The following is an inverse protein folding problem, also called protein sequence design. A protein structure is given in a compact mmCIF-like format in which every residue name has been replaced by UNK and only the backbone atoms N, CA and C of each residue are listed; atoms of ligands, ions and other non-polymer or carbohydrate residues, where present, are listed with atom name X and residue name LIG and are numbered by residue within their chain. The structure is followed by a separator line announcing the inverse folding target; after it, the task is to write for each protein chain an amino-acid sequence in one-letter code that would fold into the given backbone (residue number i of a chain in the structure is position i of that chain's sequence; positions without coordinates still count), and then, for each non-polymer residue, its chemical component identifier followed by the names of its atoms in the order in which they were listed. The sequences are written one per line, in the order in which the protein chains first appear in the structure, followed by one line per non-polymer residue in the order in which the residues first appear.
data_IF_041054377809
#
_entry.id   IF_041054377809
#
_cell.length_a   1.000
_cell.length_b   1.000
_cell.length_c   1.000
_cell.angle_alpha   90.00
_cell.angle_beta   90.00
_cell.angle_gamma   90.00
#
_symmetry.space_group_name_H-M   'P 1'
#
loop_
_entity.id
_entity.type
_entity.pdbx_description
1 polymer ?
#
# COMPACT_ATOMS: atom_id res chain seq x y z
N UNK A 1 15.03 -3.35 -2.66
CA UNK A 1 13.89 -3.30 -3.39
C UNK A 1 12.99 -4.59 -3.28
N UNK A 2 11.85 -5.00 -3.17
CA UNK A 2 11.36 -6.19 -3.16
C UNK A 2 10.90 -6.57 -1.06
N UNK A 3 10.86 -7.62 -1.07
CA UNK A 3 11.02 -8.48 0.37
C UNK A 3 11.53 -9.42 0.72
N UNK A 4 12.25 -8.78 1.88
CA UNK A 4 13.36 -9.81 2.67
C UNK A 4 13.00 -10.78 2.69
N UNK A 5 13.73 -11.97 2.95
CA UNK A 5 13.12 -13.44 3.59
C UNK A 5 13.06 -13.51 4.88
N UNK A 6 12.47 -14.39 5.72
CA UNK A 6 12.94 -14.68 6.95
C UNK A 6 13.60 -14.77 7.71
N UNK A 7 14.58 -15.34 7.20
CA UNK A 7 15.91 -16.23 8.14
C UNK A 7 17.13 -14.92 7.40
N UNK A 8 16.88 -13.73 6.57
CA UNK A 8 17.75 -13.02 6.28
C UNK A 8 18.01 -11.74 7.44
N UNK A 9 16.68 -11.21 8.08
CA UNK A 9 16.27 -10.45 9.33
C UNK A 9 15.93 -10.70 10.67
N UNK A 10 15.31 -12.10 10.50
CA UNK A 10 15.18 -12.96 11.61
C UNK A 10 13.41 -12.47 12.01
N UNK A 11 12.69 -11.63 10.72
CA UNK A 11 11.19 -11.47 10.84
C UNK A 11 10.69 -12.49 10.83
N UNK A 12 9.69 -12.53 11.68
CA UNK A 12 8.42 -13.49 11.52
C UNK A 12 7.45 -13.61 10.51
N UNK A 13 7.17 -12.26 9.54
CA UNK A 13 6.38 -11.56 8.84
C UNK A 13 6.95 -11.39 7.76
N UNK A 14 8.22 -12.19 7.32
CA UNK A 14 8.64 -11.45 6.17
C UNK A 14 8.40 -12.41 4.83
N UNK A 15 9.14 -12.38 4.00
CA UNK A 15 9.24 -13.35 2.31
C UNK A 15 7.41 -13.46 2.11
N UNK A 16 7.32 -14.29 1.47
CA UNK A 16 5.78 -14.92 1.19
C UNK A 16 4.92 -15.29 2.34
N UNK A 17 3.64 -14.71 2.41
CA UNK A 17 2.89 -14.74 3.50
C UNK A 17 1.61 -15.44 2.76
N UNK A 18 1.02 -16.11 2.63
CA UNK A 18 -0.22 -16.85 2.13
C UNK A 18 -1.44 -16.52 3.13
N UNK A 19 -2.42 -15.81 2.38
CA UNK A 19 -3.92 -15.99 3.32
C UNK A 19 -4.27 -17.22 4.08
N UNK A 20 -4.80 -17.66 4.96
CA UNK A 20 -4.94 -18.63 5.66
C UNK A 20 -6.08 -19.73 5.30
N UNK A 21 -7.09 -19.61 3.96
CA UNK A 21 -7.65 -20.15 3.24
C UNK A 21 -8.20 -19.56 1.87
N UNK A 22 -7.53 -20.84 0.58
CA UNK A 22 -7.63 -20.77 -0.95
C UNK A 22 -9.15 -20.60 -1.27
N UNK A 23 -9.17 -19.60 -2.13
CA UNK A 23 -10.64 -19.02 -2.53
C UNK A 23 -10.90 -20.66 -3.62
N UNK A 24 -11.79 -21.47 -3.60
CA UNK A 24 -12.17 -22.18 -4.23
C UNK A 24 -13.11 -22.15 -5.46
N UNK A 25 -13.15 -21.19 -6.21
CA UNK A 25 -13.33 -21.06 -7.66
C UNK A 25 -12.40 -21.37 -8.69
N UNK A 26 -12.96 -21.67 -9.55
CA UNK A 26 -11.37 -22.22 -10.69
C UNK A 26 -10.80 -20.31 -10.88
N UNK A 27 -10.04 -20.56 -11.17
CA UNK A 27 -8.92 -19.52 -11.41
C UNK A 27 -8.25 -19.51 -12.83
N UNK A 28 -8.92 -20.88 -13.49
CA UNK A 28 -8.27 -21.21 -14.78
C UNK A 28 -9.52 -20.67 -15.65
N UNK A 29 -8.81 -20.55 -17.40
CA UNK A 29 -9.82 -20.69 -18.62
C UNK A 29 -9.52 -21.55 -19.40
N UNK A 30 -9.83 -21.98 -20.12
CA UNK A 30 -9.82 -22.94 -21.52
C UNK A 30 -8.45 -23.56 -21.77
N UNK A 31 -7.72 -24.54 -21.57
CA UNK A 31 -6.31 -25.17 -21.87
C UNK A 31 -5.89 -25.26 -20.08
N UNK A 32 -6.80 -24.78 -19.23
CA UNK A 32 -6.31 -24.12 -17.87
C UNK A 32 -5.02 -23.41 -18.10
N UNK A 33 -5.10 -21.85 -18.66
CA UNK A 33 -4.93 -20.83 -18.56
C UNK A 33 -5.16 -20.11 -17.75
N UNK A 34 -4.25 -19.69 -16.74
CA UNK A 34 -5.05 -18.58 -16.30
C UNK A 34 -5.88 -17.54 -16.04
N UNK A 35 -6.93 -17.36 -15.61
CA UNK A 35 -7.39 -16.03 -15.97
C UNK A 35 -6.82 -14.79 -15.70
N UNK A 36 -7.56 -13.88 -16.29
CA UNK A 36 -6.81 -12.35 -15.92
C UNK A 36 -7.17 -12.16 -14.53
N UNK A 37 -6.20 -11.33 -13.77
CA UNK A 37 -6.17 -11.16 -12.37
C UNK A 37 -5.27 -12.02 -11.83
N UNK A 38 -4.60 -13.27 -12.41
CA UNK A 38 -3.92 -14.49 -11.83
C UNK A 38 -2.81 -13.94 -12.37
N UNK A 39 -1.87 -13.26 -10.87
CA UNK A 39 -0.40 -13.21 -11.29
C UNK A 39 1.02 -14.48 -11.71
N UNK A 40 0.17 -15.54 -11.09
CA UNK A 40 0.65 -16.35 -11.24
C UNK A 40 0.78 -18.13 -11.07
N UNK A 41 1.38 -18.91 -11.23
CA UNK A 41 1.01 -20.19 -10.99
C UNK A 41 2.01 -20.93 -10.04
N UNK A 42 3.13 -20.61 -9.57
CA UNK A 42 4.10 -20.94 -8.57
C UNK A 42 3.89 -20.44 -7.42
N UNK A 43 4.14 -21.62 -6.63
CA UNK A 43 4.10 -21.29 -5.02
C UNK A 43 5.62 -21.18 -4.55
N UNK A 44 5.79 -20.14 -4.18
CA UNK A 44 7.26 -19.69 -3.25
C UNK A 44 6.87 -20.62 -2.08
N UNK A 45 8.02 -20.76 -1.23
CA UNK A 45 8.15 -21.51 -0.03
C UNK A 45 8.00 -20.59 1.20
N UNK A 46 6.94 -20.49 2.06
CA UNK A 46 6.36 -19.54 2.79
C UNK A 46 7.76 -18.65 3.86
N UNK A 47 7.74 -17.55 3.55
CA UNK A 47 8.78 -16.49 4.44
C UNK A 47 9.80 -16.97 3.39
N UNK A 48 9.68 -16.86 1.90
CA UNK A 48 11.10 -16.54 0.86
C UNK A 48 10.91 -15.03 0.76
N UNK A 49 12.18 -14.66 0.59
CA UNK A 49 12.28 -13.10 -0.09
C UNK A 49 12.23 -13.32 -1.56
N UNK A 50 12.12 -12.15 -2.06
CA UNK A 50 11.89 -11.83 -3.67
C UNK A 50 11.60 -10.59 -3.98
N UNK A 51 11.45 -10.53 -5.42
CA UNK A 51 11.41 -8.79 -5.55
C UNK A 51 9.85 -8.25 -5.66
N UNK A 52 9.16 -9.34 -5.05
CA UNK A 52 7.37 -8.26 -5.44
C UNK A 52 7.56 -8.07 -4.71
N UNK A 53 6.43 -6.29 -4.88
CA UNK A 53 5.87 -5.45 -4.22
C UNK A 53 4.84 -5.39 -3.60
N UNK A 54 4.03 -4.94 -2.56
CA UNK A 54 2.69 -4.63 -2.52
C UNK A 54 2.03 -4.04 -3.90
N UNK A 55 1.08 -4.13 -3.79
CA UNK A 55 0.14 -4.10 -4.70
C UNK A 55 -0.30 -2.76 -4.43
N UNK A 56 -0.83 -1.95 -5.70
CA UNK A 56 -0.92 -0.01 -6.09
C UNK A 56 -2.68 -0.32 -6.64
N UNK A 57 -2.96 0.75 -5.94
CA UNK A 57 -4.48 1.31 -6.69
C UNK A 57 -4.64 2.39 -6.42
N UNK A 58 -6.01 3.07 -6.97
CA UNK A 58 -6.16 4.31 -6.91
C UNK A 58 -7.38 4.53 -5.61
N UNK A 59 -7.07 5.63 -4.99
CA UNK A 59 -7.70 6.11 -3.63
C UNK A 59 -8.98 7.07 -4.32
N UNK A 60 -9.86 6.79 -4.25
CA UNK A 60 -11.45 6.94 -5.12
C UNK A 60 -11.84 7.77 -3.94
N UNK A 61 -12.16 9.15 -4.32
CA UNK A 61 -12.92 10.72 -3.92
C UNK A 61 -14.55 10.15 -4.38
N UNK A 62 -15.59 9.31 -3.57
CA UNK A 62 -16.76 9.10 -3.94
C UNK A 62 -18.18 9.99 -3.20
N UNK A 63 -19.25 9.98 -4.28
CA UNK A 63 -20.24 10.46 -3.50
C UNK A 63 -21.23 10.39 -4.11
N UNK A 64 -22.21 10.08 -3.00
CA UNK A 64 -23.81 9.11 -3.33
C UNK A 64 -24.79 10.19 -2.98
N UNK A 65 -24.36 11.87 -3.18
CA UNK A 65 -25.23 12.99 -3.30
C UNK A 65 -25.70 13.12 -5.03
N UNK A 66 -26.74 12.94 -5.36
CA UNK A 66 -26.84 13.38 -6.83
C UNK A 66 -26.60 14.77 -7.30
N UNK A 67 -26.20 15.63 -6.18
CA UNK A 67 -26.09 16.89 -6.95
C UNK A 67 -24.08 16.84 -6.73
N UNK A 68 -23.56 15.89 -6.23
CA UNK A 68 -22.12 16.00 -5.89
C UNK A 68 -21.57 14.64 -6.46
N UNK A 69 -22.51 14.21 -7.58
CA UNK A 69 -21.92 12.79 -7.94
C UNK A 69 -21.85 13.25 -9.66
N UNK A 70 -20.97 12.12 -10.04
CA UNK A 70 -20.23 11.79 -11.40
C UNK A 70 -20.48 10.39 -11.66
N UNK A 71 -21.47 9.59 -12.44
CA UNK A 71 -21.62 8.68 -12.81
C UNK A 71 -21.14 7.63 -13.27
N UNK A 72 -20.43 6.54 -12.97
CA UNK A 72 -19.84 5.75 -13.80
C UNK A 72 -20.12 5.52 -15.16
N UNK A 73 -18.98 5.59 -16.06
CA UNK A 73 -18.96 5.31 -17.34
C UNK A 73 -18.27 4.01 -17.66
N UNK A 74 -18.40 3.26 -18.84
CA UNK A 74 -18.13 2.39 -19.47
C UNK A 74 -16.68 3.11 -20.44
N UNK A 75 -15.63 2.65 -19.53
CA UNK A 75 -14.14 3.44 -20.24
C UNK A 75 -13.86 2.43 -21.49
N UNK A 76 -13.07 3.36 -22.28
CA UNK A 76 -12.66 3.02 -23.50
C UNK A 76 -11.82 1.99 -23.56
N UNK A 77 -11.87 0.61 -24.14
CA UNK A 77 -11.20 -0.46 -24.10
C UNK A 77 -11.74 -1.40 -23.30
N UNK A 78 -12.79 -0.93 -22.38
CA UNK A 78 -13.30 -1.98 -21.83
C UNK A 78 -14.12 -3.48 -21.75
N UNK A 79 -13.47 -4.17 -21.69
CA UNK A 79 -13.76 -6.09 -21.86
C UNK A 79 -14.30 -6.62 -20.62
N UNK A 80 -15.52 -7.00 -20.48
CA UNK A 80 -15.64 -7.47 -19.27
C UNK A 80 -15.11 -9.15 -19.14
N UNK A 81 -14.61 -9.78 -19.64
CA UNK A 81 -13.67 -10.73 -19.53
C UNK A 81 -12.86 -10.86 -18.72
N UNK A 82 -11.91 -9.72 -18.43
CA UNK A 82 -11.22 -9.05 -17.76
C UNK A 82 -11.69 -9.59 -16.36
N UNK A 83 -13.28 -9.13 -16.12
CA UNK A 83 -13.52 -9.10 -14.52
C UNK A 83 -13.96 -11.05 -14.67
N UNK A 84 -13.61 -11.97 -15.63
CA UNK A 84 -14.43 -12.73 -15.16
C UNK A 84 -13.97 -13.86 -13.53
N UNK A 85 -13.12 -13.38 -13.09
CA UNK A 85 -12.93 -13.73 -11.62
C UNK A 85 -13.99 -13.46 -11.07
N UNK A 86 -14.26 -12.21 -10.97
CA UNK A 86 -15.37 -11.51 -10.28
C UNK A 86 -16.24 -12.12 -10.28
N UNK A 87 -17.10 -12.33 -11.64
CA UNK A 87 -18.24 -13.39 -11.97
C UNK A 87 -18.22 -14.56 -11.61
N UNK A 88 -16.90 -15.43 -11.37
CA UNK A 88 -17.15 -16.40 -10.86
C UNK A 88 -16.79 -16.50 -9.48
N UNK A 89 -16.45 -15.32 -8.44
CA UNK A 89 -16.29 -14.99 -6.89
C UNK A 89 -17.71 -14.71 -7.18
N UNK A 90 -18.67 -13.85 -7.48
CA UNK A 90 -20.43 -13.25 -7.26
C UNK A 90 -21.23 -15.34 -7.55
N UNK A 91 -20.95 -15.47 -8.25
CA UNK A 91 -21.84 -16.59 -8.92
C UNK A 91 -21.84 -17.74 -7.54
N UNK A 92 -20.31 -17.88 -6.74
CA UNK A 92 -20.00 -18.70 -6.03
C UNK A 92 -20.58 -18.04 -4.53
N UNK A 93 -20.31 -16.94 -4.18
CA UNK A 93 -20.65 -15.86 -3.02
C UNK A 93 -21.91 -14.95 -3.49
N UNK A 94 -23.21 -15.17 -3.61
CA UNK A 94 -24.04 -14.12 -3.69
C UNK A 94 -24.52 -13.37 -2.86
N UNK A 95 -24.21 -13.34 -1.72
CA UNK A 95 -24.34 -12.54 -0.83
C UNK A 95 -22.95 -11.30 -0.50
N UNK A 96 -21.97 -11.78 -1.33
CA UNK A 96 -20.68 -10.90 -1.31
C UNK A 96 -21.19 -9.24 -1.50
N UNK A 97 -20.92 -8.64 -0.75
CA UNK A 97 -20.92 -7.15 -1.11
C UNK A 97 -19.96 -6.27 -2.34
N UNK A 98 -19.73 -4.51 -2.19
CA UNK A 98 -19.18 -4.64 -2.97
C UNK A 98 -16.88 -4.81 -2.32
N UNK A 99 -16.12 -4.96 -3.71
CA UNK A 99 -15.32 -5.47 -2.98
C UNK A 99 -13.90 -4.35 -2.58
N UNK A 100 -14.60 -3.55 -1.76
CA UNK A 100 -13.74 -2.26 -1.25
C UNK A 100 -14.56 -1.67 -0.50
N UNK A 101 -13.52 -1.25 0.70
CA UNK A 101 -14.25 -0.16 1.33
C UNK A 101 -14.61 1.23 0.91
N UNK A 102 -15.72 1.78 1.83
CA UNK A 102 -16.28 3.31 1.76
C UNK A 102 -16.17 3.40 2.83
N UNK A 103 -15.19 4.12 3.04
CA UNK A 103 -15.12 5.27 4.74
C UNK A 103 -15.29 6.85 4.39
N UNK A 104 -16.70 7.27 5.29
CA UNK A 104 -17.04 8.84 5.38
C UNK A 104 -15.59 9.51 5.17
N UNK A 105 -15.83 10.99 4.76
CA UNK A 105 -14.89 11.76 4.55
C UNK A 105 -15.37 13.37 4.86
N UNK A 106 -14.98 14.50 5.04
CA UNK A 106 -15.38 15.66 5.20
C UNK A 106 -15.95 15.78 3.72
N UNK A 107 -17.42 16.47 4.02
CA UNK A 107 -17.80 17.15 2.30
C UNK A 107 -18.98 15.97 2.31
N UNK A 108 -19.38 15.41 3.05
CA UNK A 108 -20.60 14.48 2.62
C UNK A 108 -19.93 13.16 1.31
N UNK A 109 -18.69 12.97 1.46
CA UNK A 109 -18.04 12.29 0.79
C UNK A 109 -17.96 10.45 1.22
N UNK A 110 -16.86 9.84 0.17
CA UNK A 110 -16.53 8.66 0.62
C UNK A 110 -15.32 8.52 -0.09
N UNK A 111 -14.03 7.78 1.02
CA UNK A 111 -13.23 7.64 0.77
C UNK A 111 -13.53 5.97 -0.07
N UNK A 112 -13.00 5.77 -1.64
CA UNK A 112 -13.39 4.24 -2.01
C UNK A 112 -11.88 3.88 -1.97
N UNK A 113 -11.45 3.05 -0.54
CA UNK A 113 -10.56 2.14 -0.94
C UNK A 113 -10.33 1.11 -0.85
N UNK A 114 -9.17 0.48 -1.29
CA UNK A 114 -9.21 -1.21 -1.30
C UNK A 114 -9.29 -1.88 -0.34
N UNK A 115 -10.56 -3.01 -0.08
CA UNK A 115 -10.61 -3.74 1.04
C UNK A 115 -9.51 -4.40 1.64
N UNK A 116 -8.56 -4.45 2.55
CA UNK A 116 -7.56 -5.36 2.74
C UNK A 116 -7.92 -6.86 3.67
N UNK A 117 -7.11 -7.81 2.78
CA UNK A 117 -7.33 -9.36 3.06
C UNK A 117 -8.39 -9.37 2.34
N UNK A 118 -9.67 -9.17 1.43
CA UNK A 118 -10.83 -8.90 0.89
C UNK A 118 -9.71 -10.03 -0.72
N UNK A 119 -10.41 -11.13 -0.93
CA UNK A 119 -10.05 -12.24 -1.55
C UNK A 119 -9.79 -11.45 -3.25
N UNK A 120 -10.58 -10.19 -3.72
CA UNK A 120 -10.80 -9.76 -4.91
C UNK A 120 -10.80 -7.88 -4.28
N UNK A 121 -10.53 -7.01 -5.14
CA UNK A 121 -10.39 -5.84 -5.18
C UNK A 121 -9.54 -4.61 -5.42
N UNK A 122 -9.62 -3.76 -5.49
CA UNK A 122 -9.19 -2.64 -6.16
C UNK A 122 -8.23 -2.42 -6.73
N UNK A 123 -7.32 -3.46 -5.62
CA UNK A 123 -6.13 -3.69 -5.97
C UNK A 123 -5.46 -4.59 -7.39
N UNK A 124 -4.94 -3.60 -8.43
CA UNK A 124 -4.47 -4.85 -9.57
C UNK A 124 -3.01 -5.90 -9.06
N UNK A 125 -3.21 -6.49 -8.47
CA UNK A 125 -2.41 -7.64 -7.77
C UNK A 125 -1.36 -8.28 -9.14
N UNK A 126 0.04 -7.52 -8.54
CA UNK A 126 0.77 -8.24 -9.84
C UNK A 126 1.50 -7.64 -10.77
N UNK A 127 0.51 -6.77 -11.26
CA UNK A 127 0.83 -5.71 -12.24
C UNK A 127 1.86 -4.71 -12.02
N UNK A 128 2.37 -4.20 -10.73
CA UNK A 128 3.35 -3.43 -10.54
C UNK A 128 4.76 -3.49 -10.23
N UNK A 129 5.08 -4.81 -10.06
CA UNK A 129 6.40 -5.10 -9.90
C UNK A 129 7.73 -4.45 -10.43
N UNK A 130 7.86 -4.06 -11.71
CA UNK A 130 8.57 -3.93 -12.47
C UNK A 130 8.57 -1.68 -11.96
N UNK A 131 7.80 -1.48 -11.40
CA UNK A 131 7.19 0.08 -11.26
C UNK A 131 8.73 0.61 -10.70
N UNK A 132 9.12 0.35 -9.26
CA UNK A 132 9.99 0.69 -8.80
C UNK A 132 11.53 1.04 -9.46
N UNK A 133 11.79 0.31 -10.76
CA UNK A 133 12.86 0.22 -11.63
C UNK A 133 12.36 0.73 -13.21
N UNK A 134 11.00 0.84 -13.33
CA UNK A 134 10.66 1.08 -14.73
C UNK A 134 11.37 2.75 -14.99
N UNK A 135 11.43 2.77 -16.14
CA UNK A 135 11.76 4.34 -16.86
C UNK A 135 10.25 5.23 -16.61
N UNK A 136 9.72 6.39 -17.26
CA UNK A 136 8.62 6.92 -17.18
C UNK A 136 7.74 6.25 -17.96
N UNK A 137 7.90 6.16 -19.33
CA UNK A 137 6.96 5.13 -20.72
C UNK A 137 6.02 3.88 -19.33
N UNK A 138 7.33 3.28 -18.78
CA UNK A 138 6.84 2.07 -18.05
C UNK A 138 5.79 2.34 -17.15
N UNK A 139 5.93 3.38 -16.03
CA UNK A 139 5.67 3.86 -15.21
C UNK A 139 3.69 4.52 -15.32
N UNK A 140 4.12 4.83 -17.09
CA UNK A 140 2.61 5.68 -17.67
C UNK A 140 1.60 4.46 -17.71
N UNK A 141 2.46 3.25 -18.72
CA UNK A 141 1.77 2.34 -18.73
C UNK A 141 0.82 1.20 -17.80
N UNK A 142 1.71 1.07 -16.47
CA UNK A 142 1.40 1.11 -15.37
C UNK A 142 0.35 1.58 -14.65
N UNK A 143 0.54 2.99 -14.63
CA UNK A 143 -0.42 3.99 -14.32
C UNK A 143 -1.89 3.86 -15.38
N UNK A 144 -1.59 3.90 -16.41
CA UNK A 144 -2.91 3.76 -17.81
C UNK A 144 -3.69 2.24 -17.47
N UNK A 145 -2.85 0.73 -17.33
CA UNK A 145 -3.54 -0.52 -16.48
C UNK A 145 -4.42 -0.09 -15.66
N UNK A 146 -3.83 0.43 -14.79
CA UNK A 146 -4.38 0.42 -13.08
C UNK A 146 -5.76 1.15 -13.21
N UNK A 147 -5.85 2.37 -13.91
CA UNK A 147 -6.83 3.44 -14.05
C UNK A 147 -7.78 2.41 -15.14
N UNK A 148 -7.50 1.67 -16.15
CA UNK A 148 -8.26 1.09 -16.63
C UNK A 148 -8.94 0.05 -16.16
N UNK A 149 -8.42 -0.64 -15.29
CA UNK A 149 -8.72 -1.64 -14.66
C UNK A 149 -10.00 -0.98 -13.22
N UNK A 150 -9.58 -0.18 -12.88
CA UNK A 150 -10.24 0.59 -11.87
C UNK A 150 -11.71 1.28 -12.35
N UNK A 151 -11.52 1.50 -13.47
CA UNK A 151 -13.01 2.24 -13.98
C UNK A 151 -13.64 1.09 -14.69
N UNK A 152 -13.54 0.17 -14.66
CA UNK A 152 -13.99 -1.15 -15.89
C UNK A 152 -14.54 -1.82 -14.57
N UNK A 153 -13.30 -1.78 -13.53
CA UNK A 153 -14.68 -2.71 -12.61
C UNK A 153 -15.74 -1.65 -12.18
N UNK A 154 -15.80 -0.68 -11.77
CA UNK A 154 -16.66 0.35 -11.31
C UNK A 154 -17.81 -0.24 -12.37
N UNK A 155 -17.43 0.16 -13.65
CA UNK A 155 -18.39 -0.06 -14.26
C UNK A 155 -18.76 -1.48 -14.14
N UNK A 156 -18.51 -2.70 -14.17
CA UNK A 156 -18.66 -4.60 -14.37
C UNK A 156 -19.21 -4.54 -13.19
N UNK A 157 -18.89 -3.51 -11.94
CA UNK A 157 -20.07 -4.02 -10.54
C UNK A 157 -21.08 -3.56 -10.62
N UNK A 158 -21.59 -2.21 -11.18
CA UNK A 158 -22.72 -1.45 -11.99
C UNK A 158 -23.37 -2.35 -13.08
N UNK A 159 -23.02 -2.87 -13.96
CA UNK A 159 -23.80 -3.24 -14.76
C UNK A 159 -23.58 -5.00 -15.20
N UNK A 160 -22.74 -5.85 -14.94
CA UNK A 160 -22.31 -6.82 -14.73
C UNK A 160 -23.75 -8.07 -14.20
N UNK A 161 -24.59 -9.37 -14.92
CA UNK A 161 -25.90 -9.67 -14.53
C UNK A 161 -24.94 -10.61 -13.25
N UNK A 162 -23.98 -10.84 -13.14
CA UNK A 162 -23.27 -12.04 -12.15
C UNK A 162 -23.19 -11.22 -10.80
N UNK A 163 -23.36 -9.99 -10.89
CA UNK A 163 -23.49 -9.18 -9.93
C UNK A 163 -24.42 -9.32 -9.17
N UNK A 164 -24.12 -9.21 -7.44
CA UNK A 164 -25.70 -9.11 -6.48
C UNK A 164 -26.66 -7.89 -7.11
N UNK A 165 -27.73 -7.75 -7.18
CA UNK A 165 -28.75 -6.85 -7.35
C UNK A 165 -28.29 -5.61 -6.39
N UNK A 166 -28.44 -6.05 -4.92
CA UNK A 166 -28.32 -5.21 -3.93
C UNK A 166 -26.83 -4.27 -4.63
N UNK A 167 -25.43 -5.13 -5.01
CA UNK A 167 -23.97 -4.77 -5.32
C UNK A 167 -24.57 -3.18 -6.85
N UNK A 168 -25.24 -3.91 -7.52
CA UNK A 168 -25.25 -3.36 -8.71
C UNK A 168 -26.21 -1.96 -8.94
N UNK A 169 -27.14 -2.03 -7.47
CA UNK A 169 -28.19 -0.86 -7.19
C UNK A 169 -27.36 0.47 -6.27
N UNK A 170 -26.08 -0.19 -5.52
CA UNK A 170 -25.75 0.68 -4.43
C UNK A 170 -24.76 1.26 -5.56
N UNK A 171 -24.19 0.62 -6.83
CA UNK A 171 -22.53 1.46 -7.55
C UNK A 171 -23.30 2.12 -8.61
N UNK A 172 -25.02 1.80 -9.33
CA UNK A 172 -25.68 3.11 -9.79
C UNK A 172 -25.55 3.86 -8.61
N UNK A 173 -25.77 4.23 -7.46
CA UNK A 173 -26.40 5.39 -6.78
C UNK A 173 -24.79 6.28 -6.00
N UNK A 174 -23.64 5.13 -6.20
CA UNK A 174 -22.24 5.31 -5.97
C UNK A 174 -21.56 6.34 -7.60
N UNK A 175 -20.93 7.44 -7.03
CA UNK A 175 -20.01 8.13 -8.82
C UNK A 175 -18.96 8.61 -8.03
N UNK A 176 -18.10 9.33 -9.03
CA UNK A 176 -16.90 10.25 -8.69
C UNK A 176 -17.32 11.21 -7.52
N UNK A 177 -16.53 11.92 -6.78
CA UNK A 177 -17.37 13.43 -6.46
C UNK A 177 -17.06 14.60 -7.06
N UNK A 178 -17.60 15.23 -7.65
CA UNK A 178 -18.02 16.28 -8.88
C UNK A 178 -17.18 17.50 -8.82
N UNK A 179 -16.93 17.38 -7.26
CA UNK A 179 -16.25 18.83 -7.06
C UNK A 179 -14.47 18.30 -6.62
N UNK A 180 -14.49 17.19 -6.92
CA UNK A 180 -13.14 16.62 -6.82
C UNK A 180 -12.59 16.12 -8.02
N UNK A 181 -11.39 16.56 -8.37
CA UNK A 181 -9.93 16.32 -9.16
C UNK A 181 -10.97 16.88 -10.74
N UNK A 182 -11.32 17.60 -11.13
CA UNK A 182 -12.45 18.13 -11.81
C UNK A 182 -11.68 18.01 -12.82
N UNK A 183 -10.33 18.30 -13.15
CA UNK A 183 -9.58 18.94 -14.50
C UNK A 183 -9.14 17.22 -14.99
N UNK A 184 -9.29 16.43 -13.85
CA UNK A 184 -8.66 14.57 -14.44
C UNK A 184 -9.93 14.07 -14.55
N UNK A 185 -11.19 14.88 -14.52
CA UNK A 185 -12.50 13.88 -15.07
C UNK A 185 -12.63 13.22 -13.97
N UNK A 186 -12.67 13.91 -12.76
CA UNK A 186 -12.74 13.41 -11.36
C UNK A 186 -12.51 11.89 -10.84
N UNK A 187 -11.22 11.66 -11.43
CA UNK A 187 -10.47 10.55 -11.54
C UNK A 187 -9.08 11.15 -10.83
N UNK A 188 -8.51 10.56 -9.56
CA UNK A 188 -7.72 10.50 -9.07
C UNK A 188 -6.48 10.50 -9.55
N UNK A 189 -5.72 11.80 -9.55
CA UNK A 189 -4.37 11.92 -10.85
C UNK A 189 -3.30 10.72 -10.39
N UNK A 190 -3.28 10.50 -8.70
CA UNK A 190 -2.16 9.91 -8.52
C UNK A 190 -2.55 8.44 -8.29
N UNK A 191 -1.58 7.64 -8.31
CA UNK A 191 -1.46 6.08 -8.15
C UNK A 191 -0.75 6.05 -6.81
N UNK A 192 -1.67 5.36 -5.79
CA UNK A 192 -1.02 4.90 -4.42
C UNK A 192 -0.21 4.29 -4.35
N UNK A 193 1.42 4.66 -4.58
CA UNK A 193 2.22 3.77 -4.31
C UNK A 193 2.97 3.52 -2.90
N UNK A 194 2.33 2.22 -2.99
CA UNK A 194 2.65 1.37 -1.68
C UNK A 194 3.98 1.33 -1.00
N UNK A 195 4.91 1.21 -1.53
CA UNK A 195 5.96 0.82 -1.49
C UNK A 195 6.66 0.30 -2.93
N UNK A 196 8.25 1.20 -3.05
CA UNK A 196 8.89 1.15 -4.10
C UNK A 196 10.12 1.25 -4.16
N UNK A 197 11.15 1.82 -4.31
CA UNK A 197 12.79 1.71 -3.35
C UNK A 197 12.69 1.62 -2.02
N UNK A 198 13.60 1.07 -1.27
CA UNK A 198 13.99 1.75 0.07
C UNK A 198 15.33 1.39 -0.09
N UNK A 199 15.83 2.65 0.82
CA UNK A 199 17.41 2.78 1.11
C UNK A 199 18.05 1.93 2.18
N UNK A 200 19.20 1.39 2.07
CA UNK A 200 19.86 0.61 2.89
C UNK A 200 21.31 1.34 3.43
N UNK A 201 21.09 2.27 4.61
CA UNK A 201 21.69 3.19 5.50
C UNK A 201 22.32 1.97 6.33
N UNK A 202 23.26 2.79 7.68
CA UNK A 202 23.45 1.82 8.57
C UNK A 202 22.98 1.55 9.76
N UNK A 203 21.91 2.40 9.45
CA UNK A 203 20.48 1.53 10.56
C UNK A 203 19.41 1.29 9.52
N UNK A 204 19.10 0.21 9.72
CA UNK A 204 17.81 -0.15 9.30
C UNK A 204 16.62 -0.76 9.94
N UNK A 205 15.36 -0.14 9.74
CA UNK A 205 14.37 -0.39 10.55
C UNK A 205 13.97 -1.77 10.50
N UNK A 206 13.53 -2.37 11.46
CA UNK A 206 12.91 -4.08 11.05
C UNK A 206 11.41 -3.74 11.81
N UNK A 207 11.30 -4.85 12.00
CA UNK A 207 9.67 -5.47 12.58
C UNK A 207 10.45 -5.39 13.97
N UNK A 208 11.19 -5.39 14.71
CA UNK A 208 11.77 -5.95 16.04
C UNK A 208 11.52 -4.05 16.44
N UNK A 209 12.00 -3.20 15.65
CA UNK A 209 11.68 -1.58 15.78
C UNK A 209 10.25 -1.24 16.15
N UNK A 210 9.45 -1.83 15.52
CA UNK A 210 8.23 -1.63 15.71
C UNK A 210 7.27 -2.55 16.58
N UNK A 211 7.67 -3.72 16.42
CA UNK A 211 6.88 -4.50 17.90
C UNK A 211 7.57 -4.06 19.53
N UNK A 212 8.47 -4.29 19.51
CA UNK A 212 9.71 -3.89 20.57
C UNK A 212 9.46 -2.73 21.32
N UNK A 213 8.77 -2.08 20.81
CA UNK A 213 9.28 -0.59 21.38
C UNK A 213 10.42 -0.05 22.15
N UNK A 214 11.29 -0.34 21.96
CA UNK A 214 12.87 -0.09 22.46
C UNK A 214 13.06 1.90 22.23
N UNK A 215 13.28 1.77 23.38
CA UNK A 215 13.96 3.76 23.06
C UNK A 215 15.02 3.61 22.03
N UNK A 216 15.07 5.19 21.24
CA UNK A 216 16.01 4.65 20.17
C UNK A 216 17.24 6.15 20.55
N UNK A 217 18.16 5.83 20.76
CA UNK A 217 19.25 7.20 20.65
C UNK A 217 18.94 8.50 20.33
N UNK A 218 18.38 8.37 19.24
CA UNK A 218 17.94 9.40 18.10
C UNK A 218 16.76 9.60 17.38
N UNK A 219 15.41 9.83 18.41
CA UNK A 219 14.27 10.14 17.77
C UNK A 219 13.94 10.86 17.31
N UNK A 220 13.37 10.93 16.11
CA UNK A 220 12.95 11.78 15.32
C UNK A 220 11.14 11.97 15.38
N UNK A 221 10.18 11.31 15.87
CA UNK A 221 8.95 11.26 15.76
C UNK A 221 8.97 9.73 16.51
N UNK A 222 7.40 10.09 16.44
CA UNK A 222 6.09 8.57 16.66
C UNK A 222 5.53 7.94 15.86
N UNK A 223 5.87 6.59 15.34
CA UNK A 223 4.86 6.06 14.45
C UNK A 223 4.11 5.03 15.45
N UNK A 224 2.73 4.97 14.58
CA UNK A 224 1.73 3.94 15.47
C UNK A 224 1.19 3.39 14.45
N UNK A 225 1.18 3.67 13.26
CA UNK A 225 0.46 2.22 12.62
C UNK A 225 0.74 1.20 12.34
N UNK A 226 -0.33 0.32 12.71
CA UNK A 226 0.20 -0.82 12.47
C UNK A 226 0.57 -1.73 11.05
N UNK A 227 1.59 -2.73 11.07
CA UNK A 227 1.65 -3.44 9.87
C UNK A 227 0.92 -3.72 9.25
N UNK A 228 0.65 -3.35 8.11
CA UNK A 228 -0.34 -3.46 6.77
C UNK A 228 0.08 -3.57 5.52
N UNK A 229 0.96 -4.83 5.22
CA UNK A 229 1.33 -5.48 3.78
C UNK A 229 0.03 -5.72 2.92
N UNK A 230 0.04 -5.54 1.91
CA UNK A 230 -1.26 -5.28 0.63
C UNK A 230 -0.61 -6.97 -0.23
N UNK A 231 -1.80 -7.62 -0.85
CA UNK A 231 -1.13 -8.76 -1.74
C UNK A 231 -0.21 -8.37 -2.93
N UNK A 232 1.09 -9.10 -2.92
CA UNK A 232 1.84 -9.17 -3.42
C UNK A 232 1.59 -9.61 -5.24
N UNK A 233 0.75 -11.39 -4.97
CA UNK A 233 0.62 -11.70 -5.65
C UNK A 233 -0.38 -12.47 -5.77
N UNK A 234 -1.45 -12.79 -6.78
CA UNK A 234 -2.56 -13.86 -6.82
C UNK A 234 -1.94 -15.16 -7.91
N UNK A 235 -2.26 -16.56 -7.12
CA UNK A 235 -1.66 -17.68 -7.87
C UNK A 235 -2.54 -18.75 -8.00
N UNK A 236 -2.82 -19.80 -8.89
CA UNK A 236 -3.60 -20.80 -8.98
C UNK A 236 -3.32 -21.99 -7.95
N UNK A 237 -4.14 -22.32 -7.48
CA UNK A 237 -3.48 -23.71 -6.40
C UNK A 237 -3.82 -24.64 -7.15
N UNK A 238 -3.45 -26.21 -6.89
CA UNK A 238 -3.09 -27.25 -7.14
C UNK A 238 -4.63 -27.66 -7.51
N UNK A 239 -5.54 -27.34 -6.58
CA UNK A 239 -6.69 -27.49 -6.85
C UNK A 239 -7.87 -26.87 -7.92
N UNK A 240 -6.81 -25.74 -8.85
CA UNK A 240 -7.72 -25.08 -9.35
C UNK A 240 -7.94 -23.97 -8.98
N UNK A 241 -8.16 -23.56 -7.25
CA UNK A 241 -8.69 -22.48 -7.12
C UNK A 241 -7.60 -21.40 -7.08
N UNK A 242 -7.29 -20.43 -6.74
CA UNK A 242 -6.70 -19.43 -6.37
C UNK A 242 -6.49 -18.97 -4.61
N UNK A 243 -5.14 -18.29 -4.47
CA UNK A 243 -4.77 -18.02 -3.16
C UNK A 243 -3.72 -16.36 -3.30
N UNK A 244 -4.30 -15.37 -2.38
CA UNK A 244 -3.68 -14.27 -2.22
C UNK A 244 -2.23 -14.23 -1.66
N UNK A 245 -0.90 -13.50 -1.53
CA UNK A 245 -0.06 -13.84 -0.93
C UNK A 245 0.40 -12.32 -1.16
N UNK A 246 1.11 -12.27 0.03
CA UNK A 246 1.96 -10.92 0.65
C UNK A 246 0.97 -9.60 2.02
N UNK A 247 -0.33 -9.84 1.73
CA UNK A 247 -0.90 -9.65 2.72
C UNK A 247 -0.46 -9.54 4.33
N UNK A 248 0.17 -8.52 5.03
CA UNK A 248 0.46 -8.79 6.87
C UNK A 248 -0.44 -7.81 7.16
N UNK A 249 -1.42 -8.76 8.07
CA UNK A 249 -2.35 -7.67 8.93
C UNK A 249 -2.30 -8.28 10.06
N UNK A 250 -1.21 -8.25 11.72
CA UNK A 250 -1.52 -9.36 12.47
C UNK A 250 -2.24 -8.88 13.52
N UNK A 251 -3.25 -9.36 13.81
CA UNK A 251 -4.54 -8.63 14.83
C UNK A 251 -3.56 -8.63 16.37
N UNK A 252 -1.99 -9.51 16.22
CA UNK A 252 -1.35 -9.13 18.10
C UNK A 252 -0.95 -7.65 17.52
N UNK A 253 -0.70 -7.43 16.57
CA UNK A 253 0.45 -5.80 15.83
C UNK A 253 -0.92 -4.73 16.49
N UNK A 254 -1.85 -4.65 17.03
CA UNK A 254 -2.90 -3.78 16.93
C UNK A 254 -3.47 -3.63 18.89
N UNK A 255 -3.49 -2.41 19.31
CA UNK A 255 -4.20 -2.28 20.34
C UNK A 255 -5.50 -1.31 20.13
N UNK A 256 -6.36 -1.59 20.40
CA UNK A 256 -8.27 -1.04 19.93
C UNK A 256 -8.21 -0.42 18.44
N UNK A 257 -7.50 -1.45 17.76
CA UNK A 257 -7.47 -1.11 16.14
C UNK A 257 -6.34 -0.13 15.50
N UNK A 258 -5.73 0.20 16.37
CA UNK A 258 -4.65 1.06 15.92
C UNK A 258 -2.82 0.41 16.25
N UNK A 259 -2.04 0.85 15.84
CA UNK A 259 -0.84 -0.27 15.81
C UNK A 259 -0.16 0.16 17.17
N UNK A 260 1.07 -0.67 18.05
CA UNK A 260 1.69 -0.15 18.41
C UNK A 260 2.28 0.84 18.08
N UNK A 261 2.87 2.39 19.12
CA UNK A 261 3.43 3.73 19.52
C UNK A 261 5.07 2.49 19.15
N UNK A 262 5.51 3.36 18.35
CA UNK A 262 7.17 3.10 18.60
C UNK A 262 8.34 4.61 18.00
N UNK A 263 9.34 4.82 18.42
CA UNK A 263 10.09 5.96 18.10
C UNK A 263 10.71 5.75 16.61
N UNK A 264 10.72 6.01 15.74
CA UNK A 264 11.44 6.61 14.69
C UNK A 264 12.44 7.38 14.53
N UNK A 265 13.87 6.33 14.67
CA UNK A 265 15.27 6.49 14.81
C UNK A 265 15.86 7.77 13.89
N UNK A 266 16.71 8.96 13.45
CA UNK A 266 17.43 9.87 12.58
C UNK A 266 17.61 9.04 11.66
N UNK A 267 18.47 7.72 12.25
CA UNK A 267 19.91 7.17 11.31
C UNK A 267 19.08 5.97 10.37
N UNK A 268 17.27 6.06 10.37
CA UNK A 268 16.43 5.40 8.98
C UNK A 268 16.35 6.45 7.85
N UNK A 269 16.58 7.83 8.05
CA UNK A 269 16.69 8.77 7.25
C UNK A 269 18.16 9.14 6.46
N UNK A 270 18.82 8.39 6.88
CA UNK A 270 20.51 9.04 6.59
C UNK A 270 20.90 8.06 5.84
N UNK A 271 21.76 8.15 4.76
CA UNK A 271 22.40 7.06 4.45
C UNK A 271 23.76 6.84 4.78
N UNK A 272 24.44 5.44 4.22
CA UNK A 272 25.63 4.88 4.56
C UNK A 272 26.66 6.76 4.50
N UNK A 273 27.29 7.20 5.45
CA UNK A 273 27.76 8.40 5.20
C UNK A 273 29.24 8.12 4.15
N UNK A 274 29.61 6.77 3.86
CA UNK A 274 30.80 6.57 2.71
C UNK A 274 29.99 6.91 1.38
N UNK A 275 28.24 6.69 1.10
CA UNK A 275 27.56 6.53 0.16
C UNK A 275 27.35 8.18 -0.04
N UNK A 276 26.95 8.92 0.81
CA UNK A 276 26.60 10.38 0.29
C UNK A 276 26.36 11.06 1.69
N UNK A 277 26.79 11.99 1.80
CA UNK A 277 27.18 12.99 3.17
C UNK A 277 25.98 14.07 3.58
N UNK A 278 25.46 14.56 2.25
CA UNK A 278 24.19 15.50 2.28
C UNK A 278 22.99 14.82 1.49
N UNK A 279 22.42 13.67 1.93
CA UNK A 279 21.06 13.35 1.33
C UNK A 279 20.57 12.87 2.57
N UNK A 280 19.22 13.48 2.94
CA UNK A 280 18.15 12.84 3.92
C UNK A 280 16.91 12.57 2.96
N UNK A 281 16.39 10.91 3.49
CA UNK A 281 15.17 10.03 2.78
C UNK A 281 13.88 9.81 3.19
N UNK A 282 13.69 11.10 3.74
CA UNK A 282 12.25 10.54 4.85
C UNK A 282 11.04 9.81 4.21
N UNK A 283 11.21 9.36 2.63
CA UNK A 283 9.76 8.11 2.57
C UNK A 283 10.21 6.76 2.11
N UNK A 284 11.42 6.93 1.01
CA UNK A 284 12.11 5.92 0.86
C UNK A 284 13.31 5.99 2.18
N UNK A 285 12.83 5.25 3.48
CA UNK A 285 13.77 4.76 4.30
C UNK A 285 14.45 3.87 4.57
N UNK A 286 15.25 3.86 4.97
CA UNK A 286 16.39 2.09 5.39
C UNK A 286 14.94 1.49 6.23
N UNK A 287 14.23 0.70 5.57
CA UNK A 287 13.29 -0.39 6.53
C UNK A 287 13.11 -1.53 5.37
N UNK A 288 13.06 -2.72 6.34
CA UNK A 288 12.57 -3.32 5.64
C UNK A 288 10.73 -3.67 5.60
N UNK A 289 10.74 -4.80 4.27
CA UNK A 289 9.12 -4.86 3.92
C UNK A 289 8.36 -4.65 4.81
N UNK A 290 8.65 -5.59 5.96
CA UNK A 290 7.24 -5.58 7.11
C UNK A 290 7.47 -3.89 8.02
N UNK A 291 8.28 -3.37 8.47
CA UNK A 291 8.50 -2.80 9.03
C UNK A 291 8.09 -1.37 7.99
N UNK A 292 8.38 -0.98 6.84
CA UNK A 292 8.22 -0.39 5.85
C UNK A 292 6.18 -0.35 5.65
N UNK A 293 6.09 -1.07 5.71
CA UNK A 293 4.25 -1.80 5.92
C UNK A 293 3.41 -0.91 7.22
N UNK A 294 4.32 -0.54 8.12
CA UNK A 294 3.83 0.26 9.25
C UNK A 294 4.39 1.82 8.79
N UNK A 295 5.60 2.23 8.62
CA UNK A 295 6.17 3.21 8.62
C UNK A 295 5.78 4.07 7.31
N UNK A 296 4.88 3.70 6.34
CA UNK A 296 4.52 4.38 4.74
C UNK A 296 3.29 4.75 4.67
N UNK A 297 3.10 5.54 5.94
CA UNK A 297 1.80 6.22 6.05
C UNK A 297 2.10 7.54 5.99
N UNK A 298 1.40 8.56 5.54
CA UNK A 298 1.72 10.26 5.05
C UNK A 298 1.85 10.85 6.26
N UNK A 299 1.30 10.82 7.78
CA UNK A 299 2.39 11.50 9.03
C UNK A 299 3.37 10.99 9.33
N UNK A 300 3.05 9.86 9.52
CA UNK A 300 5.19 9.18 9.31
C UNK A 300 5.62 10.21 8.63
N UNK A 301 5.83 10.19 7.70
CA UNK A 301 6.21 10.67 6.20
C UNK A 301 6.65 12.74 6.55
N UNK A 302 5.24 12.74 7.04
CA UNK A 302 5.38 14.52 7.32
C UNK A 302 6.47 14.84 8.79
N UNK A 303 6.04 14.09 9.41
CA UNK A 303 7.12 14.06 10.73
C UNK A 303 8.28 14.05 10.57
N UNK A 304 8.88 12.67 9.71
CA UNK A 304 9.80 12.14 8.78
C UNK A 304 10.80 13.63 7.97
N UNK A 305 9.86 13.90 7.06
CA UNK A 305 10.25 15.42 6.30
C UNK A 305 10.43 17.05 6.47
N UNK A 306 10.15 16.76 8.21
CA UNK A 306 10.28 17.95 9.40
C UNK A 306 11.34 18.08 10.13
N UNK A 307 11.61 16.67 9.96
CA UNK A 307 12.84 16.63 10.89
C UNK A 307 14.07 16.52 9.74
N UNK A 308 14.03 15.82 8.89
CA UNK A 308 14.62 16.31 7.76
C UNK A 308 14.96 17.64 7.28
N UNK A 309 14.23 18.35 7.38
CA UNK A 309 14.42 19.95 6.73
C UNK A 309 15.24 20.93 8.16
N UNK A 310 15.03 20.59 9.30
CA UNK A 310 15.39 20.89 10.40
C UNK A 310 17.32 20.11 10.40
N UNK A 311 17.12 19.02 10.06
CA UNK A 311 18.80 18.54 10.23
C UNK A 311 19.55 18.61 9.12
N UNK A 312 18.59 18.93 7.71
CA UNK A 312 19.60 20.11 6.50
C UNK A 312 20.29 20.59 6.59
N UNK A 313 19.29 21.90 7.54
CA UNK A 313 19.67 23.62 7.88
C UNK A 313 21.25 23.37 9.25
N UNK A 314 20.38 22.40 10.10
CA UNK A 314 21.92 22.10 11.05
C UNK A 314 23.10 21.56 10.32
N UNK A 315 23.35 20.98 9.42
CA UNK A 315 24.47 20.23 8.57
C UNK A 315 25.13 21.54 7.79
N UNK A 316 24.36 21.89 7.54
CA UNK A 316 24.82 23.47 6.92
C UNK A 316 25.13 24.69 7.66
N UNK A 317 24.55 25.16 8.88
CA UNK A 317 24.74 25.74 9.74
C UNK A 317 26.68 24.89 10.63
N UNK A 318 26.63 24.20 10.94
CA UNK A 318 27.86 23.25 11.19
C UNK A 318 28.97 22.65 10.42
N UNK A 319 29.00 23.15 9.42
CA UNK A 319 29.40 22.42 7.76
C UNK A 319 30.15 21.18 7.78
N UNK A 320 28.53 20.06 8.36
CA UNK A 320 28.92 18.67 8.06
C UNK A 320 28.22 17.98 7.65
N UNK A 321 28.26 16.81 7.57
CA UNK A 321 27.85 15.36 6.88
C UNK A 321 26.08 15.47 8.22
N UNK A 322 25.21 15.18 7.15
CA UNK A 322 23.86 15.25 7.71
C UNK A 322 24.09 13.64 8.98
N UNK A 323 25.19 12.82 8.89
CA UNK A 323 25.10 11.85 9.35
C UNK A 323 25.28 12.31 10.99
N UNK A 324 26.58 13.61 11.36
CA UNK A 324 27.78 13.74 12.03
C UNK A 324 26.25 15.11 12.52
N UNK A 325 25.33 15.78 12.49
CA UNK A 325 24.81 16.52 13.04
C UNK A 325 24.73 16.31 14.87
N UNK A 326 25.02 17.37 15.47
CA UNK A 326 24.88 17.83 16.71
C UNK A 326 23.40 16.85 17.43
N UNK A 327 23.09 15.71 17.86
CA UNK A 327 22.12 15.11 18.23
C UNK A 327 21.25 15.65 19.14
N UNK A 328 22.34 16.53 20.47
CA UNK A 328 21.22 16.89 21.53
C UNK A 328 20.55 18.32 20.68
N UNK A 329 21.40 19.36 20.10
CA UNK A 329 20.83 20.28 19.80
C UNK A 329 19.91 19.92 18.77
N UNK A 330 19.91 18.91 17.66
CA UNK A 330 18.65 18.75 17.32
C UNK A 330 17.40 18.01 17.75
N UNK A 331 17.52 17.10 18.68
CA UNK A 331 16.36 16.97 20.06
C UNK A 331 15.82 18.06 20.32
N UNK A 332 16.54 18.99 20.92
CA UNK A 332 16.39 20.33 21.38
C UNK A 332 15.15 21.05 20.55
N UNK A 333 15.67 21.24 18.97
CA UNK A 333 15.09 21.99 18.14
C UNK A 333 13.63 21.28 17.61
N UNK A 334 13.54 20.01 17.38
CA UNK A 334 12.43 19.52 17.31
C UNK A 334 11.59 19.48 18.78
N UNK A 335 11.68 19.12 19.65
CA UNK A 335 10.81 19.82 20.89
C UNK A 335 10.35 21.46 20.58
N UNK A 336 11.25 22.01 20.57
CA UNK A 336 11.01 23.19 20.16
C UNK A 336 10.11 23.35 19.02
N UNK A 337 9.70 22.44 18.29
CA UNK A 337 8.71 22.42 17.28
C UNK A 337 7.26 21.40 17.94
N UNK A 338 7.56 21.19 18.50
CA UNK A 338 6.29 20.31 19.52
C UNK A 338 6.45 19.34 18.86
N UNK A 339 7.30 18.42 18.22
CA UNK A 339 7.70 16.82 17.82
C UNK A 339 7.42 16.07 19.10
N UNK A 340 6.65 14.63 19.01
CA UNK A 340 6.32 13.81 20.02
C UNK A 340 7.99 13.03 19.83
N UNK A 341 8.71 13.33 20.94
CA UNK A 341 10.05 12.07 20.46
C UNK A 341 10.05 11.00 21.77
N UNK A 342 9.00 10.97 22.84
CA UNK A 342 9.11 9.73 23.49
C UNK A 342 7.31 9.32 23.04
N UNK A 343 7.94 7.74 23.74
CA UNK A 343 6.68 6.58 24.13
C UNK A 343 6.05 7.56 25.77
N UNK A 344 4.86 7.73 25.84
CA UNK A 344 4.31 7.64 27.06
C UNK A 344 3.50 6.31 27.44
#
# INVERSE_FOLDING_TARGET
MGREGREELGESFAGAVYQKKAVGISATGNHKKPLPLISGTTVSPEGQGDHRIMTYSFRLCLSEDPANRVAFKKPKGYHADRYELFRRFYKSSPKSGIPFDLYPIPGNKLDGNNGIGAQLSTGLVGENWDYPNAGIKRRQEIWDNHRSYTEGLLYFLMTDPAVPEQVRKRMENLGYAKDEFARHGHFPPVLYVREARRMVGDYFLTQKDILETKEKPDPIGIGSFPIDSHDCQRIVTPDGGFINEGTIFPAKTRINGRGIAYQIPYRAITPKVTECTNLLVPVCISASHVAFSSIRVEPAWMVMGESAGIAAAMAIEENTAVQNINQVKFSERLKTKHQVLTLR
#
